data_IF_692578227014
#
_entry.id   IF_692578227014
#
_cell.length_a   1.000
_cell.length_b   1.000
_cell.length_c   1.000
_cell.angle_alpha   90.00
_cell.angle_beta   90.00
_cell.angle_gamma   90.00
#
_symmetry.space_group_name_H-M   'P 1'
#
loop_
_entity.id
_entity.type
_entity.pdbx_description
1 polymer ?
#
# COMPACT_ATOMS: atom_id res chain seq x y z
N UNK A 1 -8.35 15.01 5.23
CA UNK A 1 -7.50 14.27 6.75
C UNK A 1 -7.55 13.00 6.61
N UNK A 2 -6.54 12.06 6.67
CA UNK A 2 -5.78 10.75 6.41
C UNK A 2 -5.70 10.13 7.87
N UNK A 3 -6.52 9.08 8.25
CA UNK A 3 -6.76 8.19 9.40
C UNK A 3 -6.74 7.23 8.88
N UNK A 4 -5.84 6.03 9.55
CA UNK A 4 -5.46 4.62 9.39
C UNK A 4 -5.23 4.25 10.46
N UNK A 5 -5.58 2.77 10.46
CA UNK A 5 -5.58 1.73 11.49
C UNK A 5 -4.44 0.77 10.94
N UNK A 6 -3.63 0.05 11.71
CA UNK A 6 -3.26 -1.40 11.55
C UNK A 6 -3.65 -2.38 12.15
N UNK A 7 -3.89 -3.40 11.62
CA UNK A 7 -4.29 -4.78 12.14
C UNK A 7 -3.36 -6.05 11.79
N UNK A 8 -3.64 -7.09 12.35
CA UNK A 8 -2.65 -8.17 12.51
C UNK A 8 -3.61 -9.41 12.61
N UNK A 9 -3.44 -10.15 11.56
CA UNK A 9 -4.87 -11.82 11.32
C UNK A 9 -3.36 -12.98 11.72
N UNK A 10 -1.79 -12.59 11.93
CA UNK A 10 -1.59 -13.66 11.86
C UNK A 10 -0.21 -12.81 13.21
N UNK A 11 0.76 -13.50 14.54
CA UNK A 11 1.80 -12.99 15.53
C UNK A 11 3.24 -13.24 14.65
N UNK A 12 2.91 -13.02 13.46
CA UNK A 12 4.24 -13.03 12.34
C UNK A 12 4.51 -11.94 11.99
N UNK A 13 3.42 -10.80 11.93
CA UNK A 13 3.36 -9.11 12.37
C UNK A 13 3.71 -8.74 13.66
N UNK A 14 3.42 -9.15 14.72
CA UNK A 14 3.63 -8.21 15.97
C UNK A 14 4.70 -7.81 16.73
N UNK A 15 6.05 -8.42 16.09
CA UNK A 15 7.19 -7.64 16.34
C UNK A 15 7.53 -5.89 15.28
N UNK A 16 7.28 -5.87 14.22
CA UNK A 16 6.86 -5.48 13.00
C UNK A 16 5.97 -3.78 13.40
N UNK A 17 4.45 -4.63 13.82
CA UNK A 17 3.65 -3.45 13.67
C UNK A 17 4.49 -1.85 14.18
N UNK A 18 4.98 -1.31 15.14
CA UNK A 18 5.79 -0.07 15.63
C UNK A 18 6.39 0.05 14.24
N UNK A 19 7.36 -1.36 13.91
CA UNK A 19 8.16 -0.20 12.64
C UNK A 19 7.21 0.35 11.71
N UNK A 20 6.38 -0.56 11.26
CA UNK A 20 5.42 -0.70 10.20
C UNK A 20 4.52 0.90 10.07
N UNK A 21 4.25 1.01 11.45
CA UNK A 21 3.73 2.34 11.95
C UNK A 21 4.21 3.70 11.58
N UNK A 22 5.99 3.56 12.01
CA UNK A 22 6.98 4.66 11.81
C UNK A 22 7.23 4.98 10.46
N UNK A 23 7.36 4.00 9.70
CA UNK A 23 6.72 4.08 8.29
C UNK A 23 5.82 4.39 7.36
N UNK A 24 4.72 4.50 8.13
CA UNK A 24 3.31 5.00 7.67
C UNK A 24 3.50 6.23 7.65
N UNK A 25 3.73 6.53 8.66
CA UNK A 25 3.85 8.52 9.59
C UNK A 25 4.98 8.65 8.27
N UNK A 26 6.23 8.24 8.41
CA UNK A 26 7.35 8.97 7.19
C UNK A 26 6.83 9.11 5.92
N UNK A 27 6.08 8.28 5.40
CA UNK A 27 5.44 8.25 4.14
C UNK A 27 4.40 9.63 4.15
N UNK A 28 3.61 9.50 5.13
CA UNK A 28 2.68 10.71 5.05
C UNK A 28 3.09 12.30 5.27
N UNK A 29 4.75 12.26 5.30
CA UNK A 29 5.10 13.30 5.38
C UNK A 29 5.45 14.21 3.75
N UNK A 30 5.15 12.92 3.36
CA UNK A 30 5.35 13.13 1.49
C UNK A 30 3.80 13.33 0.93
N UNK A 31 2.71 13.50 1.55
CA UNK A 31 1.63 13.14 0.93
C UNK A 31 0.80 14.09 -0.31
N UNK A 32 1.48 15.24 -0.48
CA UNK A 32 1.49 16.01 -1.23
C UNK A 32 1.77 15.47 -2.83
N UNK A 33 3.11 14.81 -2.30
CA UNK A 33 3.66 13.75 -3.91
C UNK A 33 2.83 12.58 -4.00
N UNK A 34 1.91 12.07 -3.43
CA UNK A 34 1.07 11.04 -3.36
C UNK A 34 -0.17 11.41 -3.57
N UNK A 35 -0.21 12.60 -3.94
CA UNK A 35 -1.69 13.52 -4.97
C UNK A 35 -3.22 13.18 -3.67
N UNK A 36 -3.07 13.43 -2.77
CA UNK A 36 -3.39 13.41 -1.63
C UNK A 36 -4.61 14.41 -1.83
N UNK A 37 -5.97 14.75 -2.02
CA UNK A 37 -6.85 15.39 -2.38
C UNK A 37 -7.10 16.40 -1.25
N UNK A 38 -7.27 17.75 -0.73
CA UNK A 38 -7.16 18.20 0.38
C UNK A 38 -8.77 17.81 1.07
N UNK A 39 -9.71 17.72 0.05
CA UNK A 39 -10.96 18.00 0.49
C UNK A 39 -11.45 16.35 0.77
N UNK A 40 -11.25 15.26 0.46
CA UNK A 40 -11.03 14.22 0.76
C UNK A 40 -10.85 13.67 2.16
N UNK A 41 -11.45 13.11 2.53
CA UNK A 41 -11.11 11.91 3.98
C UNK A 41 -11.28 10.67 3.38
N UNK A 42 -10.01 10.29 4.22
CA UNK A 42 -9.16 8.95 3.87
C UNK A 42 -8.89 8.26 5.04
N UNK A 43 -9.78 7.18 4.61
CA UNK A 43 -10.16 6.00 6.17
C UNK A 43 -8.89 4.82 5.34
N UNK A 44 -8.22 4.34 5.90
CA UNK A 44 -6.75 3.44 5.74
C UNK A 44 -6.89 2.29 6.67
N UNK A 45 -7.07 0.57 6.24
CA UNK A 45 -7.05 -0.24 7.38
C UNK A 45 -6.22 -1.00 6.56
N UNK A 46 -4.88 -1.30 6.86
CA UNK A 46 -3.65 -1.66 6.64
C UNK A 46 -3.75 -3.41 7.40
N UNK A 47 -3.88 -4.25 6.88
CA UNK A 47 -4.35 -5.04 7.06
C UNK A 47 -3.30 -6.59 6.88
N UNK A 48 -2.46 -6.58 7.76
CA UNK A 48 -1.11 -7.56 7.98
C UNK A 48 -1.57 -8.85 8.38
N UNK A 49 -1.72 -9.98 6.87
CA UNK A 49 -2.26 -11.03 6.91
C UNK A 49 -1.04 -12.02 6.67
N UNK A 50 -1.53 -13.07 5.79
CA UNK A 50 -0.78 -14.34 4.85
C UNK A 50 -0.78 -14.67 4.00
N UNK A 51 -0.53 -15.61 3.23
CA UNK A 51 -0.65 -16.17 1.82
C UNK A 51 -1.98 -16.87 1.57
N UNK A 52 -2.41 -17.51 2.72
CA UNK A 52 -3.60 -18.18 2.87
C UNK A 52 -4.89 -17.13 2.74
N UNK A 53 -4.61 -15.77 3.44
CA UNK A 53 -6.00 -15.46 3.44
C UNK A 53 -5.66 -14.45 2.14
N UNK A 54 -4.33 -13.98 1.75
CA UNK A 54 -4.59 -12.78 0.74
C UNK A 54 -5.20 -13.51 -0.56
N UNK A 55 -4.85 -14.99 -0.92
CA UNK A 55 -4.85 -15.86 -1.77
C UNK A 55 -6.44 -16.20 -2.18
N UNK A 56 -7.09 -16.28 -0.68
CA UNK A 56 -8.44 -16.13 -1.10
C UNK A 56 -9.08 -15.02 -1.86
N UNK A 57 -8.65 -13.77 -1.35
CA UNK A 57 -9.53 -12.17 -1.83
C UNK A 57 -8.64 -12.20 -3.04
N UNK A 58 -7.54 -12.51 -3.77
CA UNK A 58 -6.99 -12.29 -5.28
C UNK A 58 -8.01 -13.29 -5.70
N UNK A 59 -8.56 -14.51 -5.20
CA UNK A 59 -9.37 -15.41 -5.92
C UNK A 59 -10.86 -14.62 -6.13
N UNK A 60 -11.15 -14.91 -5.25
CA UNK A 60 -12.69 -13.82 -4.77
C UNK A 60 -12.66 -12.22 -6.22
N UNK A 61 -11.79 -11.63 -5.77
CA UNK A 61 -11.89 -10.10 -6.22
C UNK A 61 -11.35 -9.81 -8.01
N UNK A 62 -9.66 -11.21 -7.81
CA UNK A 62 -9.28 -10.83 -9.25
C UNK A 62 -9.42 -11.96 -10.08
N UNK A 63 -10.15 -13.18 -9.49
CA UNK A 63 -9.61 -14.63 -10.32
C UNK A 63 -8.56 -15.25 -10.67
N UNK A 64 -7.90 -14.56 -9.59
CA UNK A 64 -6.34 -15.09 -9.95
C UNK A 64 -6.47 -16.22 -8.18
N UNK A 65 -6.13 -17.50 -8.54
CA UNK A 65 -5.59 -18.24 -7.04
C UNK A 65 -4.29 -18.61 -7.07
N UNK A 66 -3.93 -17.57 -6.69
CA UNK A 66 -2.29 -17.49 -5.98
C UNK A 66 -2.71 -16.17 -5.11
N UNK A 67 -1.11 -16.51 -4.16
CA UNK A 67 -1.17 -15.32 -3.17
C UNK A 67 -0.41 -14.30 -3.78
N UNK A 68 -0.42 -13.06 -3.28
CA UNK A 68 -0.01 -12.05 -3.57
C UNK A 68 0.82 -11.03 -2.44
N UNK A 69 1.87 -9.79 -2.82
CA UNK A 69 2.43 -9.52 -2.20
C UNK A 69 1.42 -8.41 -0.89
N UNK A 70 0.45 -7.67 -1.90
CA UNK A 70 -0.16 -6.78 -1.28
C UNK A 70 -1.57 -6.44 -2.62
N UNK A 71 -2.74 -6.60 -1.92
CA UNK A 71 -4.05 -5.82 -2.52
C UNK A 71 -4.64 -4.78 -1.94
N UNK A 72 -4.80 -4.03 -2.92
CA UNK A 72 -5.53 -2.62 -2.53
C UNK A 72 -6.72 -2.15 -3.02
N UNK A 73 -7.64 -1.99 -1.75
CA UNK A 73 -9.50 -2.13 -2.56
C UNK A 73 -9.58 -0.74 -1.96
N UNK A 74 -10.35 0.36 -3.19
CA UNK A 74 -10.97 1.57 -2.73
C UNK A 74 -12.44 1.82 -2.53
N UNK A 75 -13.01 2.28 -1.49
CA UNK A 75 -14.67 2.03 -2.08
C UNK A 75 -14.19 4.26 -1.67
N UNK A 76 -15.80 4.88 -2.65
CA UNK A 76 -15.21 6.18 -2.71
C UNK A 76 -17.02 6.00 -2.16
N UNK A 77 -17.01 7.14 -1.33
CA UNK A 77 -18.91 7.63 -0.53
C UNK A 77 -18.60 9.09 -0.85
N UNK A 78 -19.96 9.33 -0.95
CA UNK A 78 -20.12 10.99 -1.55
C UNK A 78 -21.59 10.81 -0.34
N UNK A 79 -20.79 11.73 0.50
CA UNK A 79 -22.40 12.35 1.39
C UNK A 79 -22.82 13.20 1.00
N UNK A 80 -24.26 13.09 1.76
CA UNK A 80 -24.93 14.48 0.70
C UNK A 80 -24.56 16.03 1.14
N UNK A 81 -23.18 16.31 2.03
CA UNK A 81 -22.47 17.54 2.19
C UNK A 81 -21.45 17.60 1.41
N UNK A 82 -21.94 17.27 -0.20
CA UNK A 82 -20.51 17.17 -0.67
C UNK A 82 -18.90 17.63 -0.50
N UNK A 83 -19.16 15.79 0.72
CA UNK A 83 -17.66 15.63 0.99
C UNK A 83 -17.80 14.14 0.49
N UNK A 84 -16.76 14.01 0.06
CA UNK A 84 -15.77 12.28 -0.69
C UNK A 84 -15.19 11.88 0.31
N UNK A 85 -15.50 10.92 0.54
CA UNK A 85 -14.80 10.04 2.02
C UNK A 85 -14.46 8.40 1.35
N UNK A 86 -12.88 8.52 1.16
CA UNK A 86 -12.47 7.36 0.65
C UNK A 86 -12.06 6.28 1.64
N UNK A 87 -12.70 5.10 1.12
CA UNK A 87 -12.74 3.64 2.37
C UNK A 87 -11.82 2.78 2.05
N UNK A 88 -10.23 2.97 2.46
CA UNK A 88 -9.40 1.67 1.54
C UNK A 88 -8.78 0.51 2.85
N UNK A 89 -8.97 -0.53 1.92
CA UNK A 89 -8.21 -1.75 2.59
C UNK A 89 -7.19 -2.17 1.88
N UNK A 90 -5.84 -2.09 2.32
CA UNK A 90 -4.69 -2.58 2.32
C UNK A 90 -4.03 -3.61 2.89
N UNK A 91 -3.92 -4.81 2.20
CA UNK A 91 -3.76 -6.44 2.44
C UNK A 91 -2.65 -6.92 2.02
N UNK A 92 -1.90 -7.26 3.11
CA UNK A 92 -0.17 -7.35 2.96
C UNK A 92 0.02 -9.18 3.29
N UNK A 93 0.55 -9.39 2.91
CA UNK A 93 1.13 -11.24 2.98
C UNK A 93 2.59 -11.30 3.11
N UNK A 94 2.63 -11.86 4.65
CA UNK A 94 3.94 -11.61 5.05
C UNK A 94 4.75 -12.37 4.38
N UNK A 95 4.35 -14.12 4.03
CA UNK A 95 5.29 -14.65 2.84
C UNK A 95 5.80 -14.62 1.72
N UNK A 96 4.93 -13.53 0.85
CA UNK A 96 5.06 -13.20 -0.08
C UNK A 96 6.16 -12.49 -0.17
N UNK A 97 6.58 -11.37 0.63
CA UNK A 97 7.00 -10.02 1.02
C UNK A 97 8.16 -10.75 1.46
N UNK A 98 8.59 -11.61 2.17
CA UNK A 98 9.69 -11.88 2.52
C UNK A 98 10.17 -12.54 1.48
N UNK A 99 9.94 -13.48 0.70
CA UNK A 99 10.01 -13.95 0.03
C UNK A 99 10.40 -12.86 -1.52
N UNK A 100 9.74 -12.46 -1.99
CA UNK A 100 10.00 -11.52 -3.17
C UNK A 100 11.15 -9.90 -2.75
N UNK A 101 11.17 -9.49 -1.35
CA UNK A 101 12.76 -8.79 -0.77
C UNK A 101 13.84 -10.11 -0.43
N UNK A 102 13.79 -11.26 -0.22
CA UNK A 102 15.16 -12.02 -0.40
C UNK A 102 15.19 -12.44 -1.92
N UNK A 103 14.12 -12.66 -2.73
CA UNK A 103 14.48 -12.55 -4.51
C UNK A 103 15.31 -11.52 -5.22
N UNK A 104 14.70 -10.32 -4.62
CA UNK A 104 14.93 -8.88 -5.25
C UNK A 104 16.76 -8.64 -4.04
N UNK A 105 16.75 -9.10 -3.56
CA UNK A 105 17.95 -8.70 -2.52
C UNK A 105 17.78 -7.45 -1.99
N UNK A 106 16.85 -7.31 -1.32
CA UNK A 106 16.39 -5.78 -1.14
C UNK A 106 16.01 -5.79 0.43
N UNK A 107 16.70 -4.93 1.49
CA UNK A 107 15.82 -5.19 2.99
C UNK A 107 14.16 -5.07 2.99
N UNK A 108 13.77 -5.92 3.93
CA UNK A 108 12.55 -6.03 3.77
C UNK A 108 11.56 -4.89 4.46
N UNK A 109 11.80 -4.15 4.92
CA UNK A 109 10.73 -2.92 5.18
C UNK A 109 11.35 -1.86 3.86
N UNK A 110 12.35 -1.80 3.28
CA UNK A 110 12.48 -0.96 2.20
C UNK A 110 11.67 -1.39 1.18
N UNK A 111 11.29 -3.06 1.02
CA UNK A 111 10.10 -3.67 0.72
C UNK A 111 8.90 -3.14 0.38
N UNK A 112 8.62 -3.53 1.75
CA UNK A 112 7.51 -2.99 2.11
C UNK A 112 7.05 -1.69 2.50
N UNK A 113 7.59 -0.74 2.63
CA UNK A 113 7.65 0.88 2.12
C UNK A 113 7.24 0.96 0.67
N UNK A 114 8.07 0.73 0.06
CA UNK A 114 7.78 0.16 -1.57
C UNK A 114 6.24 0.14 -1.97
N UNK A 115 5.94 -0.89 -1.37
CA UNK A 115 4.42 -1.57 -1.74
C UNK A 115 3.53 -0.63 -1.05
N UNK A 116 3.49 -0.27 0.22
CA UNK A 116 2.40 1.07 1.26
C UNK A 116 2.83 1.88 -0.06
N UNK A 117 3.62 2.82 -0.67
CA UNK A 117 3.75 3.92 -1.35
C UNK A 117 3.01 3.45 -2.98
N UNK A 118 3.22 2.60 -3.32
CA UNK A 118 2.43 1.98 -4.34
C UNK A 118 0.67 1.62 -4.10
N UNK A 119 1.02 1.43 -2.79
CA UNK A 119 -1.15 1.33 -2.45
C UNK A 119 -1.19 2.61 -2.40
N UNK A 120 -0.46 3.46 -1.38
CA UNK A 120 -1.54 4.87 -1.66
C UNK A 120 -1.45 5.91 -3.10
N UNK A 121 -0.68 5.27 -3.91
CA UNK A 121 -0.68 5.75 -4.86
C UNK A 121 -2.27 5.77 -5.66
N UNK A 122 -2.49 4.00 -5.72
CA UNK A 122 -3.81 3.52 -6.10
C UNK A 122 -4.86 4.07 -5.13
N UNK A 123 -4.63 4.35 -4.54
CA UNK A 123 -5.54 4.97 -3.22
C UNK A 123 -5.98 6.49 -4.15
N UNK A 124 -5.46 7.20 -4.49
CA UNK A 124 -5.53 8.57 -5.08
C UNK A 124 -5.34 8.22 -6.82
N UNK A 125 -5.94 7.40 -7.29
CA UNK A 125 -6.52 7.29 -8.44
C UNK A 125 -4.95 6.66 -9.50
N UNK A 126 -3.84 6.24 -9.10
CA UNK A 126 -2.72 5.93 -9.97
C UNK A 126 -3.28 4.65 -10.58
N UNK A 127 -3.16 4.00 -12.14
CA UNK A 127 -2.95 3.24 -12.49
C UNK A 127 -1.62 2.62 -13.03
N UNK A 128 -1.83 1.22 -13.52
CA UNK A 128 -0.84 0.94 -14.61
C UNK A 128 -1.27 -0.42 -15.62
N UNK A 129 -2.42 0.33 -15.68
CA UNK A 129 -2.99 -0.58 -17.44
C UNK A 129 -2.34 -0.44 -18.27
N UNK A 130 -1.50 0.99 -18.96
CA UNK A 130 -1.02 0.66 -20.06
C UNK A 130 1.02 1.26 -19.66
N UNK A 131 1.37 2.07 -20.24
CA UNK A 131 2.95 1.63 -20.40
C UNK A 131 3.26 3.08 -19.84
N UNK A 132 2.35 4.28 -20.17
CA UNK A 132 2.31 5.75 -19.99
C UNK A 132 2.31 5.65 -18.25
N UNK A 133 0.64 5.15 -17.79
CA UNK A 133 0.37 5.15 -16.38
C UNK A 133 1.65 4.36 -15.80
N UNK A 134 2.15 3.32 -16.04
CA UNK A 134 2.79 2.46 -15.32
C UNK A 134 4.44 3.48 -15.42
N UNK A 135 4.68 4.04 -16.13
CA UNK A 135 5.95 5.22 -16.15
C UNK A 135 5.66 5.86 -15.12
N UNK A 136 4.75 6.75 -15.04
CA UNK A 136 3.97 8.10 -14.16
C UNK A 136 4.16 7.65 -12.61
N UNK A 137 3.54 6.20 -12.58
CA UNK A 137 3.37 5.81 -11.04
C UNK A 137 4.91 5.10 -10.43
N UNK A 138 5.32 4.25 -11.84
CA UNK A 138 7.18 3.79 -11.43
C UNK A 138 7.75 5.24 -10.66
N UNK A 139 7.77 6.11 -11.52
CA UNK A 139 8.63 7.75 -11.62
C UNK A 139 8.65 8.11 -10.45
N UNK A 140 6.87 8.35 -10.02
CA UNK A 140 6.67 8.96 -8.78
C UNK A 140 6.98 8.13 -7.57
N UNK A 141 6.80 6.95 -7.28
CA UNK A 141 7.21 5.87 -6.62
C UNK A 141 8.70 5.82 -5.87
N UNK A 142 9.64 5.95 -7.42
CA UNK A 142 11.04 6.19 -7.17
C UNK A 142 11.80 7.10 -6.45
N UNK A 143 10.91 8.51 -7.07
CA UNK A 143 11.06 9.66 -6.37
C UNK A 143 11.01 9.81 -4.80
N UNK A 144 9.27 9.00 -4.46
CA UNK A 144 9.56 9.15 -3.03
C UNK A 144 10.27 8.37 -2.07
N UNK A 145 10.30 7.51 -2.69
CA UNK A 145 11.04 6.48 -2.08
C UNK A 145 12.69 7.05 -1.88
N UNK A 146 13.39 7.72 -2.94
CA UNK A 146 14.69 8.93 -2.88
C UNK A 146 14.65 9.55 -1.63
N UNK A 147 13.43 10.26 -1.27
CA UNK A 147 13.15 11.16 -0.13
C UNK A 147 13.08 10.49 1.28
N UNK A 148 13.03 8.93 1.24
CA UNK A 148 13.16 8.61 2.61
C UNK A 148 14.79 7.97 2.40
N UNK A 149 15.64 8.46 1.55
CA UNK A 149 16.97 7.53 1.52
C UNK A 149 16.89 6.03 0.92
N UNK A 150 15.92 5.54 0.53
CA UNK A 150 15.71 3.97 -0.22
C UNK A 150 16.17 3.86 -1.79
N UNK A 151 16.88 3.72 -2.39
CA UNK A 151 17.16 3.16 -3.94
C UNK A 151 16.30 2.77 -4.51
N UNK A 152 16.61 3.07 -5.81
CA UNK A 152 15.64 2.62 -6.59
C UNK A 152 15.40 1.29 -6.58
N UNK A 153 13.92 0.94 -6.92
CA UNK A 153 13.45 -0.98 -6.76
C UNK A 153 13.44 -1.49 -8.04
N UNK A 154 13.74 -0.83 -8.81
CA UNK A 154 13.51 -0.96 -9.99
C UNK A 154 14.65 -1.78 -11.02
#
# INVERSE_FOLDING_TARGET
MINYTISSKTNRWTKRIRKIDEIVIQILVHKKDLKFIKNINYYCDFILSNDRFIKGLNKKFRKINQPTDVLTFVSKLNMTNKKEYRHCDVVFSIETILNDAKKNNVNFYNHLTHLIIHSFLHINDFLHNNIKDYLIMKNTEISILKKLGITNPY
#
